data_IF_951035579580
#
_entry.id   IF_951035579580
#
_cell.length_a   1.000
_cell.length_b   1.000
_cell.length_c   1.000
_cell.angle_alpha   90.00
_cell.angle_beta   90.00
_cell.angle_gamma   90.00
#
_symmetry.space_group_name_H-M   'P 1'
#
loop_
_entity.id
_entity.type
_entity.pdbx_description
1 polymer ?
#
# COMPACT_ATOMS: atom_id res chain seq x y z
N UNK A 1 -2.24 12.47 -11.10
CA UNK A 1 -2.49 12.98 -9.67
C UNK A 1 -3.22 11.90 -8.92
N UNK A 2 -2.75 11.11 -8.54
CA UNK A 2 -3.54 10.44 -7.33
C UNK A 2 -4.28 10.84 -6.92
N UNK A 3 -6.09 10.27 -6.95
CA UNK A 3 -6.90 11.12 -5.67
C UNK A 3 -7.05 9.92 -4.65
N UNK A 4 -6.12 10.81 -3.56
CA UNK A 4 -6.41 9.64 -2.28
C UNK A 4 -7.22 9.41 -1.36
N UNK A 5 -8.50 9.74 -1.93
CA UNK A 5 -9.69 9.56 -1.90
C UNK A 5 -10.44 8.70 -2.53
N UNK A 6 -10.33 8.51 -3.56
CA UNK A 6 -10.60 7.12 -4.97
C UNK A 6 -9.49 6.63 -5.18
N UNK A 7 -8.57 5.44 -4.29
CA UNK A 7 -7.73 4.69 -4.54
C UNK A 7 -8.13 3.39 -5.63
N UNK A 8 -7.40 2.35 -6.21
CA UNK A 8 -7.75 1.58 -7.16
C UNK A 8 -7.23 0.08 -5.85
N UNK A 9 -7.91 -0.41 -6.18
CA UNK A 9 -7.73 -2.33 -5.07
C UNK A 9 -6.34 -2.44 -5.80
N UNK A 10 -5.22 -2.13 -4.89
CA UNK A 10 -3.80 -2.69 -4.93
C UNK A 10 -3.50 -1.32 -4.39
N UNK A 11 -3.70 -0.39 -4.00
CA UNK A 11 -2.80 1.40 -3.66
C UNK A 11 -3.24 1.32 -1.73
N UNK A 12 -1.85 1.30 -1.69
CA UNK A 12 -1.47 1.96 -0.03
C UNK A 12 -1.70 3.00 -0.03
N UNK A 13 -2.11 3.88 0.33
CA UNK A 13 -2.15 5.27 1.21
C UNK A 13 -1.98 6.36 1.85
N UNK A 14 -1.21 6.86 2.10
CA UNK A 14 -0.96 7.54 3.00
C UNK A 14 -1.43 9.07 2.97
N UNK A 15 -2.43 9.12 4.03
CA UNK A 15 -3.28 10.33 3.65
C UNK A 15 -3.01 11.45 5.39
N UNK A 16 -1.85 12.41 5.18
CA UNK A 16 -1.96 13.18 6.14
C UNK A 16 -2.76 14.14 6.11
N UNK A 17 -3.73 14.81 7.35
CA UNK A 17 -4.48 15.67 7.71
C UNK A 17 -4.36 16.55 8.78
N UNK A 18 -4.85 18.06 8.46
CA UNK A 18 -5.57 19.19 9.24
C UNK A 18 -6.52 19.31 9.67
N UNK A 19 -7.02 18.19 10.96
CA UNK A 19 -8.01 18.78 11.83
C UNK A 19 -9.43 17.83 11.12
N UNK A 20 -10.71 18.14 11.64
CA UNK A 20 -11.90 17.24 11.31
C UNK A 20 -12.60 17.62 9.98
N UNK A 21 -12.03 18.92 9.58
CA UNK A 21 -12.87 19.13 8.48
C UNK A 21 -12.09 18.47 6.89
N UNK A 22 -11.23 18.30 7.16
CA UNK A 22 -10.28 17.82 6.13
C UNK A 22 -10.28 16.11 6.40
N UNK A 23 -10.26 15.47 7.56
CA UNK A 23 -10.92 14.29 8.17
C UNK A 23 -11.75 13.77 7.12
N UNK A 24 -12.93 14.20 7.79
CA UNK A 24 -14.69 14.36 7.44
C UNK A 24 -14.86 14.04 6.05
N UNK A 25 -14.24 14.50 5.58
CA UNK A 25 -14.32 15.13 3.71
C UNK A 25 -13.74 13.79 3.52
N UNK A 26 -12.30 13.65 3.32
CA UNK A 26 -11.54 12.32 2.59
C UNK A 26 -12.11 11.31 3.10
N UNK A 27 -12.79 11.10 4.70
CA UNK A 27 -13.48 9.87 5.12
C UNK A 27 -15.04 9.65 4.40
N UNK A 28 -15.73 10.68 4.15
CA UNK A 28 -16.75 10.51 2.89
C UNK A 28 -16.76 10.12 1.80
N UNK A 29 -15.46 10.81 1.10
CA UNK A 29 -15.62 11.03 -0.14
C UNK A 29 -14.81 9.13 -0.69
N UNK A 30 -14.06 8.96 0.40
CA UNK A 30 -13.73 7.61 0.49
C UNK A 30 -14.76 6.41 0.23
N UNK A 31 -15.61 6.88 1.29
CA UNK A 31 -16.95 5.53 1.80
C UNK A 31 -17.83 5.89 0.45
N UNK A 32 -17.50 6.52 0.32
CA UNK A 32 -18.87 7.00 -0.93
C UNK A 32 -18.12 6.20 -2.71
N UNK A 33 -16.82 6.67 -2.79
CA UNK A 33 -16.05 6.12 -3.69
C UNK A 33 -15.59 4.07 -3.46
N UNK A 34 -15.59 3.58 -2.81
CA UNK A 34 -16.15 2.27 -2.15
C UNK A 34 -17.72 1.58 -2.48
N UNK A 35 -18.16 2.49 -1.73
CA UNK A 35 -19.39 1.93 -2.23
C UNK A 35 -20.37 1.75 -3.88
N UNK A 36 -19.49 2.68 -4.36
CA UNK A 36 -19.72 3.17 -5.95
C UNK A 36 -18.82 1.98 -6.63
N UNK A 37 -17.86 2.07 -6.36
CA UNK A 37 -16.94 0.46 -6.60
C UNK A 37 -17.29 -0.84 -6.68
N UNK A 38 -18.86 -1.30 -5.65
CA UNK A 38 -19.19 -2.22 -5.24
C UNK A 38 -18.30 -2.76 -4.26
N UNK A 39 -17.30 -2.47 -3.44
CA UNK A 39 -16.27 -2.79 -2.58
C UNK A 39 -17.20 -2.90 -1.19
N UNK A 40 -16.86 -3.80 -0.29
CA UNK A 40 -16.45 -3.78 1.23
C UNK A 40 -16.14 -2.59 1.49
N UNK A 41 -16.28 -1.88 2.48
CA UNK A 41 -15.75 -0.31 2.98
C UNK A 41 -15.76 -0.84 4.54
N UNK A 42 -14.30 -0.73 4.69
CA UNK A 42 -14.21 -1.11 6.46
C UNK A 42 -13.29 0.53 6.65
N UNK A 43 -14.32 0.83 8.18
CA UNK A 43 -13.42 1.74 8.76
C UNK A 43 -12.92 1.81 10.33
N UNK A 44 -11.76 1.69 10.24
CA UNK A 44 -11.53 1.78 11.42
C UNK A 44 -10.95 3.08 12.41
N UNK A 45 -11.64 3.00 13.30
CA UNK A 45 -11.57 4.11 13.69
C UNK A 45 -10.58 4.00 15.17
N UNK A 46 -10.40 4.92 15.89
CA UNK A 46 -9.50 5.14 16.95
C UNK A 46 -9.71 6.42 17.70
N UNK A 47 -9.36 7.81 17.26
CA UNK A 47 -9.77 9.26 17.73
C UNK A 47 -11.09 9.03 18.21
N UNK A 48 -12.19 8.44 16.99
CA UNK A 48 -13.86 8.61 17.39
C UNK A 48 -14.09 7.11 17.85
N UNK A 49 -15.16 7.09 18.41
CA UNK A 49 -15.89 6.27 18.71
C UNK A 49 -16.51 5.65 16.97
N UNK A 50 -16.53 4.03 16.73
CA UNK A 50 -17.59 3.75 16.16
C UNK A 50 -19.23 4.60 15.79
N UNK A 51 -19.86 4.78 17.09
CA UNK A 51 -21.19 4.95 17.35
C UNK A 51 -21.33 7.06 16.77
N UNK A 52 -19.83 7.70 17.34
CA UNK A 52 -19.96 9.28 16.79
C UNK A 52 -19.70 9.02 15.35
N UNK A 53 -18.43 8.22 15.00
CA UNK A 53 -18.31 8.21 13.27
C UNK A 53 -19.60 7.89 11.98
N UNK A 54 -20.54 7.29 12.78
CA UNK A 54 -21.82 7.00 12.32
C UNK A 54 -22.45 8.43 12.42
N UNK A 55 -22.46 9.11 13.17
CA UNK A 55 -23.88 9.68 13.88
C UNK A 55 -23.06 11.12 12.42
N UNK A 56 -21.56 11.34 12.49
CA UNK A 56 -21.06 12.82 11.59
C UNK A 56 -21.28 12.11 10.06
N UNK A 57 -20.94 11.07 9.91
CA UNK A 57 -20.43 10.53 8.55
C UNK A 57 -22.15 9.94 7.49
N UNK A 58 -23.37 9.67 8.53
CA UNK A 58 -24.51 9.25 8.21
C UNK A 58 -25.34 10.81 6.89
N UNK A 59 -25.26 11.57 7.47
CA UNK A 59 -25.68 12.83 6.72
C UNK A 59 -24.83 12.91 5.68
N UNK A 60 -23.71 12.38 5.44
CA UNK A 60 -22.55 13.09 4.25
C UNK A 60 -22.66 12.27 3.15
N UNK A 61 -22.71 10.69 3.76
CA UNK A 61 -23.45 9.38 2.86
C UNK A 61 -24.19 8.79 2.81
N UNK A 62 -25.70 9.07 1.85
CA UNK A 62 -26.65 8.83 1.62
C UNK A 62 -26.51 7.36 1.49
N UNK A 63 -27.91 7.02 2.29
CA UNK A 63 -27.81 5.22 2.49
C UNK A 63 -26.46 4.84 2.98
N UNK A 64 -26.10 4.85 4.33
CA UNK A 64 -24.88 4.28 4.68
C UNK A 64 -25.81 3.54 5.88
N UNK A 65 -26.72 3.56 6.47
CA UNK A 65 -27.66 2.88 7.65
C UNK A 65 -27.67 1.48 6.98
N UNK A 66 -28.20 1.58 5.15
CA UNK A 66 -28.87 0.35 4.58
C UNK A 66 -27.34 -0.30 4.16
N UNK A 67 -26.27 0.81 3.79
CA UNK A 67 -24.95 -0.22 3.73
C UNK A 67 -24.37 -0.85 4.55
N UNK A 68 -24.59 -0.30 5.84
CA UNK A 68 -24.01 -1.03 6.93
C UNK A 68 -24.99 -2.43 7.18
N UNK A 69 -26.53 -2.04 7.45
CA UNK A 69 -27.37 -3.17 7.40
C UNK A 69 -27.13 -4.55 6.45
N UNK A 70 -26.58 -4.01 5.61
CA UNK A 70 -26.48 -4.99 4.26
C UNK A 70 -24.88 -5.61 4.12
N UNK A 71 -23.74 -5.09 5.21
CA UNK A 71 -22.82 -5.53 5.35
C UNK A 71 -21.96 -4.80 4.55
N UNK A 72 -21.72 -4.31 3.49
CA UNK A 72 -21.40 -3.21 2.99
C UNK A 72 -20.47 -2.34 3.66
N UNK A 73 -20.72 -2.02 4.52
CA UNK A 73 -20.19 -0.57 5.40
C UNK A 73 -20.07 -1.36 6.59
N UNK A 74 -18.55 -1.11 7.20
CA UNK A 74 -18.71 -2.04 8.93
C UNK A 74 -17.41 -0.86 9.30
N UNK A 75 -18.46 -0.03 10.54
CA UNK A 75 -17.34 0.69 11.24
C UNK A 75 -17.05 -0.17 12.82
N UNK A 76 -15.73 -0.15 12.81
CA UNK A 76 -14.99 -0.61 14.09
C UNK A 76 -13.90 0.24 14.72
N UNK A 77 -13.95 -0.01 16.07
CA UNK A 77 -12.92 0.46 16.66
C UNK A 77 -11.47 -0.35 16.39
N UNK A 78 -10.36 0.37 16.35
CA UNK A 78 -9.19 -0.06 16.91
C UNK A 78 -9.43 -0.98 18.21
N UNK A 79 -8.58 -1.96 18.41
CA UNK A 79 -8.47 -2.92 19.55
C UNK A 79 -7.34 -3.49 20.03
N UNK A 80 -6.62 -4.59 19.28
CA UNK A 80 -5.48 -4.84 20.01
C UNK A 80 -4.39 -5.07 19.24
N UNK A 81 -4.04 -4.06 18.99
CA UNK A 81 -2.48 -3.51 17.85
C UNK A 81 -2.25 -4.11 16.84
N UNK A 82 -1.19 -4.07 16.46
CA UNK A 82 -0.92 -4.54 14.97
C UNK A 82 -1.57 -5.46 14.43
N UNK A 83 -1.22 -7.11 15.03
CA UNK A 83 -1.20 -8.05 14.76
C UNK A 83 -2.95 -8.16 14.34
N UNK A 84 -4.06 -7.45 15.33
CA UNK A 84 -4.81 -7.54 15.40
C UNK A 84 -5.93 -6.62 13.93
N UNK A 85 -5.02 -5.94 14.01
CA UNK A 85 -5.46 -4.64 12.65
C UNK A 85 -5.09 -5.25 11.35
N UNK A 86 -3.65 -6.06 11.19
CA UNK A 86 -3.91 -7.27 9.90
C UNK A 86 -4.73 -8.28 10.02
N UNK A 87 -5.53 -8.64 11.20
CA UNK A 87 -6.18 -10.00 11.02
C UNK A 87 -7.54 -9.20 10.40
N UNK A 88 -7.92 -8.42 10.90
CA UNK A 88 -9.27 -7.72 10.24
C UNK A 88 -9.79 -7.14 8.82
N UNK A 89 -8.28 -6.89 8.39
CA UNK A 89 -7.76 -6.60 7.36
C UNK A 89 -8.23 -7.93 6.15
N UNK A 90 -7.94 -9.37 6.81
CA UNK A 90 -7.76 -10.22 6.23
C UNK A 90 -8.77 -10.86 6.00
N UNK A 91 -9.73 -10.88 7.51
CA UNK A 91 -11.08 -11.21 7.62
C UNK A 91 -12.09 -10.79 6.50
N UNK A 92 -11.83 -8.97 6.56
CA UNK A 92 -12.76 -8.19 5.84
C UNK A 92 -12.29 -8.59 4.00
N UNK A 93 -11.22 -9.44 3.46
CA UNK A 93 -11.06 -9.73 2.70
C UNK A 93 -11.48 -11.14 2.13
N UNK A 94 -11.66 -11.51 3.29
CA UNK A 94 -12.58 -13.41 2.69
C UNK A 94 -13.63 -13.02 2.56
N UNK A 95 -14.49 -12.37 3.79
CA UNK A 95 -15.76 -11.85 3.91
C UNK A 95 -16.07 -11.35 2.63
N UNK A 96 -15.55 -10.05 2.06
CA UNK A 96 -15.63 -9.43 0.74
C UNK A 96 -16.08 -10.62 -0.45
N UNK A 97 -14.78 -11.61 -0.21
CA UNK A 97 -15.13 -12.34 -1.50
C UNK A 97 -16.33 -13.15 -1.33
N UNK A 98 -16.12 -14.11 -0.16
CA UNK A 98 -17.65 -14.52 0.02
C UNK A 98 -19.18 -13.54 -0.37
N UNK A 99 -19.29 -12.59 -0.38
CA UNK A 99 -20.20 -11.63 -0.49
C UNK A 99 -20.38 -11.18 -1.51
N UNK A 100 -19.45 -11.65 -2.64
CA UNK A 100 -19.35 -11.25 -4.19
C UNK A 100 -18.81 -9.92 -4.10
N UNK A 101 -18.35 -8.71 -2.87
CA UNK A 101 -17.49 -8.07 -3.19
C UNK A 101 -16.10 -7.92 -4.58
N UNK A 102 -16.06 -6.93 -5.16
CA UNK A 102 -15.28 -6.36 -5.90
C UNK A 102 -13.39 -6.49 -4.87
N UNK A 103 -13.76 -6.03 -3.86
CA UNK A 103 -12.09 -6.03 -2.90
C UNK A 103 -12.59 -5.45 -1.97
N UNK A 104 -11.69 -4.91 -1.32
CA UNK A 104 -12.54 -4.40 0.61
C UNK A 104 -11.55 -2.85 0.20
N UNK A 105 -12.28 -1.65 0.40
CA UNK A 105 -11.42 -0.39 1.22
C UNK A 105 -11.57 -0.28 2.33
N UNK A 106 -10.28 -0.48 2.91
CA UNK A 106 -10.25 0.39 4.29
C UNK A 106 -9.49 1.17 4.22
N UNK A 107 -10.39 2.12 5.57
CA UNK A 107 -10.04 3.22 5.53
C UNK A 107 -9.41 3.47 7.11
N UNK A 108 -8.32 3.85 8.02
CA UNK A 108 -7.74 3.29 8.82
C UNK A 108 -7.26 4.62 9.57
N UNK A 109 -7.87 4.61 10.74
CA UNK A 109 -7.37 5.74 11.58
C UNK A 109 -5.68 5.54 12.39
N UNK A 110 -4.97 5.92 12.12
CA UNK A 110 -4.07 5.39 12.52
C UNK A 110 -3.28 6.32 14.23
N UNK A 111 -3.80 6.87 14.54
CA UNK A 111 -3.92 7.30 15.50
C UNK A 111 -3.67 6.68 17.18
N UNK A 112 -3.47 5.04 16.71
CA UNK A 112 -3.46 4.34 17.24
C UNK A 112 -1.60 4.05 17.51
N UNK A 113 -0.91 4.57 16.80
CA UNK A 113 0.15 4.24 16.37
C UNK A 113 1.25 5.63 16.93
N UNK A 114 0.75 6.48 17.52
CA UNK A 114 1.09 7.66 18.48
C UNK A 114 2.45 7.08 19.12
N UNK A 115 1.72 6.20 19.95
CA UNK A 115 2.76 6.18 21.48
C UNK A 115 3.72 4.74 21.03
N UNK A 116 3.23 4.02 19.86
CA UNK A 116 4.19 2.72 19.59
C UNK A 116 4.43 3.04 17.44
N UNK A 117 5.61 4.09 17.43
CA UNK A 117 5.97 4.42 16.58
C UNK A 117 6.89 3.21 15.87
N UNK A 118 7.63 2.79 16.14
CA UNK A 118 8.01 1.57 15.67
C UNK A 118 7.18 0.39 15.15
N UNK A 119 6.17 0.09 16.23
CA UNK A 119 5.07 -1.27 15.67
C UNK A 119 4.52 -0.83 14.93
N UNK A 120 4.18 0.45 14.45
CA UNK A 120 3.10 1.60 13.29
C UNK A 120 4.06 1.09 12.03
N UNK A 121 5.45 1.45 12.34
CA UNK A 121 6.31 1.62 10.98
C UNK A 121 6.75 -0.21 10.79
N UNK A 122 6.62 -0.78 11.71
CA UNK A 122 6.52 -2.52 11.21
C UNK A 122 5.32 -3.26 10.40
N UNK A 123 4.18 -2.63 11.28
CA UNK A 123 2.88 -3.01 10.73
C UNK A 123 2.73 -2.52 8.92
N UNK A 124 2.56 -0.96 8.77
CA UNK A 124 3.12 -0.50 7.69
C UNK A 124 3.82 -1.13 6.55
N UNK A 125 4.87 -1.63 6.64
CA UNK A 125 5.88 -2.41 6.07
C UNK A 125 5.41 -3.61 5.98
N UNK A 126 4.96 -4.49 6.85
CA UNK A 126 4.44 -5.95 6.49
C UNK A 126 3.16 -5.78 5.48
N UNK A 127 1.94 -4.94 6.13
CA UNK A 127 0.77 -5.10 5.17
C UNK A 127 1.38 -4.38 3.92
N UNK A 128 2.20 -3.40 3.18
CA UNK A 128 2.62 -3.72 1.99
C UNK A 128 2.19 -5.18 0.96
N UNK A 129 2.88 -6.17 1.69
CA UNK A 129 2.62 -7.16 1.02
C UNK A 129 1.29 -7.74 0.16
N UNK A 130 0.15 -7.34 1.07
CA UNK A 130 -1.59 -7.64 0.80
C UNK A 130 -1.58 -6.88 -0.72
N UNK A 131 -1.02 -5.75 -0.55
CA UNK A 131 -1.70 -5.09 -1.25
C UNK A 131 -1.11 -5.62 -3.12
N UNK A 132 -0.36 -6.42 -3.37
CA UNK A 132 0.44 -7.06 -4.16
C UNK A 132 -0.87 -7.71 -5.11
N UNK A 133 -1.92 -8.39 -4.41
CA UNK A 133 -2.98 -9.20 -4.73
C UNK A 133 -4.33 -8.62 -5.29
N UNK A 134 -4.17 -6.80 -4.94
CA UNK A 134 -4.94 -6.10 -5.48
C UNK A 134 -6.96 -6.38 -5.24
N UNK A 135 -7.11 -7.03 -3.77
CA UNK A 135 -7.84 -7.12 -3.38
C UNK A 135 -8.49 -6.36 -2.54
N UNK A 136 -7.52 -5.57 -1.82
CA UNK A 136 -7.30 -4.40 -0.79
C UNK A 136 -7.00 -3.00 -1.61
N UNK A 137 -7.99 -2.06 -0.91
CA UNK A 137 -6.99 -0.48 -1.38
C UNK A 137 -7.26 -0.19 0.56
N UNK A 138 -6.24 0.69 0.28
CA UNK A 138 -6.27 1.47 2.12
C UNK A 138 -5.67 2.84 2.01
N UNK A 139 -6.26 3.45 2.85
CA UNK A 139 -5.82 4.72 2.95
C UNK A 139 -5.99 5.36 4.79
N UNK A 140 -4.73 5.08 4.96
CA UNK A 140 -4.10 5.68 6.29
C UNK A 140 -4.27 6.97 6.48
N UNK A 141 -5.00 7.36 7.47
CA UNK A 141 -4.84 8.60 8.07
C UNK A 141 -3.89 9.27 9.08
N UNK A 142 -3.50 9.99 8.90
CA UNK A 142 -2.12 10.47 9.69
C UNK A 142 -2.71 12.07 10.45
N UNK A 143 -3.08 12.50 11.67
CA UNK A 143 -3.46 13.72 11.82
C UNK A 143 -1.62 14.46 12.53
N UNK A 144 -2.09 15.39 11.67
CA UNK A 144 -0.72 16.44 11.64
C UNK A 144 -0.46 17.46 13.30
N UNK A 145 -1.95 17.03 13.83
CA UNK A 145 -1.93 18.02 15.15
C UNK A 145 -1.31 16.69 16.33
N UNK A 146 -1.55 15.49 15.90
CA UNK A 146 -1.23 13.63 17.01
C UNK A 146 0.42 13.78 16.73
N UNK A 147 0.72 14.23 15.03
CA UNK A 147 1.97 13.19 14.32
C UNK A 147 3.11 14.51 14.38
N UNK A 148 4.12 14.44 14.77
CA UNK A 148 5.53 15.14 14.07
C UNK A 148 5.48 15.70 12.84
N UNK A 149 5.86 15.94 12.11
CA UNK A 149 6.45 16.78 10.78
C UNK A 149 7.42 15.35 10.33
N UNK A 150 8.73 15.00 11.07
CA UNK A 150 9.57 14.31 10.63
C UNK A 150 8.46 12.62 10.98
N UNK A 151 7.29 12.53 11.63
CA UNK A 151 6.54 11.01 12.13
C UNK A 151 5.92 11.43 10.72
N UNK A 152 5.14 12.08 9.75
CA UNK A 152 4.41 12.52 9.09
C UNK A 152 5.12 11.88 8.08
N UNK A 153 6.40 12.73 7.60
CA UNK A 153 7.31 12.19 6.48
C UNK A 153 8.01 10.87 6.62
N UNK A 154 7.84 10.01 7.59
CA UNK A 154 8.37 8.75 7.82
C UNK A 154 7.24 7.88 7.21
N UNK A 155 5.76 8.15 7.88
CA UNK A 155 4.72 7.45 7.25
C UNK A 155 4.61 6.86 5.93
N UNK A 156 4.45 8.64 5.77
CA UNK A 156 4.51 8.81 4.05
C UNK A 156 5.95 7.67 3.18
N UNK A 157 7.12 7.75 3.48
CA UNK A 157 8.23 6.98 3.24
C UNK A 157 7.50 5.70 2.84
N UNK A 158 6.91 5.13 3.92
CA UNK A 158 6.42 3.53 4.01
C UNK A 158 5.16 2.89 3.31
N UNK A 159 4.43 4.28 2.72
CA UNK A 159 3.53 4.26 1.90
C UNK A 159 4.07 4.21 0.51
N UNK A 160 3.35 3.08 -0.45
CA UNK A 160 3.73 3.16 -2.02
C UNK A 160 3.03 4.56 -2.63
N UNK A 161 2.09 5.26 -1.57
CA UNK A 161 1.43 6.01 -2.35
C UNK A 161 1.40 7.56 -1.27
N UNK A 162 1.93 8.63 -1.62
CA UNK A 162 2.21 9.78 -0.11
C UNK A 162 1.59 11.32 -1.28
N UNK A 163 0.94 12.05 -0.72
CA UNK A 163 0.77 13.28 -1.57
C UNK A 163 2.25 13.62 -1.60
N UNK A 164 2.35 13.98 -2.93
CA UNK A 164 3.63 15.10 -3.27
C UNK A 164 4.48 14.09 -2.98
N UNK A 165 4.82 12.66 -2.96
CA UNK A 165 5.90 11.84 -3.26
C UNK A 165 5.89 11.51 -4.47
N UNK A 166 7.15 10.43 -4.70
CA UNK A 166 6.96 9.66 -6.00
C UNK A 166 5.88 8.23 -6.21
N UNK A 167 5.25 7.88 -6.99
CA UNK A 167 4.05 6.77 -6.74
C UNK A 167 4.27 5.75 -7.22
N UNK A 168 4.39 4.81 -6.46
CA UNK A 168 5.09 3.38 -6.75
C UNK A 168 3.56 2.58 -6.66
N UNK A 169 3.23 1.64 -7.74
CA UNK A 169 2.54 0.66 -7.47
C UNK A 169 3.31 -0.60 -8.21
N UNK A 170 2.66 -1.90 -7.65
CA UNK A 170 3.05 -3.31 -7.82
C UNK A 170 1.64 -4.01 -7.85
N UNK A 171 2.08 -5.15 -8.40
CA UNK A 171 1.40 -6.38 -8.46
C UNK A 171 2.46 -7.95 -8.13
N UNK A 172 1.74 -8.45 -7.50
CA UNK A 172 1.87 -9.77 -7.59
C UNK A 172 1.81 -10.43 -9.12
N UNK A 173 2.89 -11.10 -9.37
CA UNK A 173 2.64 -11.85 -10.37
C UNK A 173 2.67 -13.73 -10.78
N UNK A 174 1.94 -14.16 -11.45
CA UNK A 174 1.64 -15.46 -11.25
C UNK A 174 1.55 -15.92 -12.89
N UNK A 175 1.52 -16.92 -13.62
CA UNK A 175 1.93 -18.32 -12.14
C UNK A 175 3.38 -18.13 -12.14
N UNK A 176 4.39 -17.16 -12.95
CA UNK A 176 6.04 -16.92 -12.47
C UNK A 176 5.91 -15.72 -11.42
N UNK A 177 6.61 -16.74 -10.35
CA UNK A 177 6.77 -15.64 -9.37
C UNK A 177 7.83 -14.27 -9.55
N UNK A 178 7.58 -12.97 -8.71
CA UNK A 178 7.53 -11.42 -8.88
C UNK A 178 6.58 -10.65 -9.03
N UNK A 179 7.34 -9.54 -9.28
CA UNK A 179 6.27 -8.11 -9.38
C UNK A 179 6.32 -7.42 -10.56
N UNK A 180 5.30 -7.24 -10.83
CA UNK A 180 5.13 -6.27 -11.82
C UNK A 180 5.07 -4.55 -11.33
N UNK A 181 5.85 -3.80 -11.69
CA UNK A 181 6.06 -2.57 -11.33
C UNK A 181 5.73 -1.52 -11.66
N UNK A 182 5.00 -0.42 -11.68
CA UNK A 182 4.67 0.78 -12.32
C UNK A 182 4.89 2.13 -11.34
N UNK A 183 4.75 3.13 -11.99
CA UNK A 183 5.17 4.77 -11.92
C UNK A 183 7.02 5.04 -11.28
N UNK A 184 6.86 5.85 -10.67
CA UNK A 184 8.43 6.41 -10.17
C UNK A 184 8.83 6.14 -8.72
N UNK A 185 10.15 5.39 -8.41
CA UNK A 185 10.75 5.20 -7.36
C UNK A 185 11.78 6.06 -7.20
N UNK A 186 11.47 6.83 -6.13
CA UNK A 186 12.96 7.35 -5.54
C UNK A 186 13.19 7.35 -4.04
N UNK A 187 13.95 8.40 -3.24
CA UNK A 187 14.37 8.92 -1.99
C UNK A 187 13.39 8.81 -1.65
N UNK A 188 12.04 9.05 -2.19
CA UNK A 188 10.33 9.87 -1.13
C UNK A 188 9.70 8.21 -0.59
N UNK A 189 9.49 7.15 -1.72
CA UNK A 189 8.99 5.91 -1.49
C UNK A 189 9.82 4.77 -1.52
N UNK A 190 11.12 5.01 -0.63
CA UNK A 190 12.24 3.82 -1.11
C UNK A 190 12.00 3.05 0.19
N UNK A 191 11.52 3.21 1.26
CA UNK A 191 11.16 2.80 2.68
C UNK A 191 9.96 1.48 1.76
N UNK A 192 9.02 2.15 1.16
CA UNK A 192 7.46 1.65 0.88
C UNK A 192 8.62 0.26 -0.06
N UNK A 193 9.07 0.67 -1.18
CA UNK A 193 9.87 -0.21 -1.94
C UNK A 193 10.79 -1.41 -1.38
N UNK A 194 11.64 -0.86 -0.44
CA UNK A 194 12.27 -1.73 0.32
C UNK A 194 11.64 -3.05 1.30
N UNK A 195 10.10 -2.44 1.52
CA UNK A 195 9.21 -3.19 2.57
C UNK A 195 8.60 -4.27 1.18
N UNK A 196 8.32 -3.88 -0.31
CA UNK A 196 7.92 -4.45 -0.90
C UNK A 196 8.76 -5.89 -1.82
N UNK A 197 10.41 -5.30 -1.93
CA UNK A 197 10.80 -6.21 -2.10
C UNK A 197 11.35 -7.66 -1.18
N UNK A 198 10.76 -7.28 0.54
CA UNK A 198 10.76 -8.53 1.24
C UNK A 198 10.38 -9.62 1.50
N UNK A 199 8.60 -9.32 0.13
CA UNK A 199 7.87 -10.21 0.06
C UNK A 199 8.62 -11.15 -0.97
N UNK A 200 9.81 -10.86 -1.98
CA UNK A 200 10.77 -11.72 -2.35
C UNK A 200 11.50 -12.67 -1.61
N UNK A 201 12.04 -12.22 -0.74
CA UNK A 201 12.94 -12.99 -0.01
C UNK A 201 13.07 -14.53 0.29
N UNK A 202 11.63 -14.67 0.96
CA UNK A 202 11.48 -15.90 1.06
C UNK A 202 11.03 -17.38 -0.40
N UNK A 203 11.03 -16.77 -1.28
CA UNK A 203 10.44 -17.26 -2.85
C UNK A 203 11.62 -17.83 -3.20
N UNK A 204 11.44 -19.31 -2.83
CA UNK A 204 12.67 -20.50 -3.58
C UNK A 204 12.98 -20.80 -4.66
N UNK A 205 12.91 -19.61 -5.78
CA UNK A 205 12.01 -20.28 -7.06
C UNK A 205 12.91 -18.79 -8.00
N UNK A 206 13.57 -18.71 -9.08
CA UNK A 206 13.66 -17.58 -10.15
C UNK A 206 12.58 -16.76 -9.98
N UNK A 207 12.68 -15.15 -9.63
CA UNK A 207 11.40 -14.83 -10.19
C UNK A 207 12.02 -13.51 -10.63
N UNK A 208 10.77 -13.01 -11.72
CA UNK A 208 10.99 -11.83 -12.62
C UNK A 208 10.39 -10.53 -11.96
N UNK A 209 11.07 -9.68 -12.10
CA UNK A 209 10.84 -8.25 -11.68
C UNK A 209 10.63 -7.44 -12.87
N UNK A 210 9.02 -7.16 -13.44
CA UNK A 210 8.76 -6.70 -14.29
C UNK A 210 8.38 -5.00 -14.32
N UNK A 211 9.64 -4.25 -14.68
CA UNK A 211 9.91 -2.86 -14.32
C UNK A 211 9.24 -2.35 -15.49
N UNK A 212 8.55 -2.72 -16.56
CA UNK A 212 8.57 -1.93 -17.68
C UNK A 212 7.73 -0.74 -17.66
N UNK A 213 6.61 -0.73 -16.56
CA UNK A 213 5.93 0.41 -16.31
C UNK A 213 6.41 1.20 -15.59
N UNK A 214 7.59 1.73 -15.07
CA UNK A 214 8.64 2.40 -13.95
C UNK A 214 9.15 3.24 -14.99
N UNK A 215 8.77 4.83 -14.96
CA UNK A 215 9.24 5.46 -15.43
C UNK A 215 10.64 6.31 -15.11
N UNK A 216 10.67 6.01 -13.95
CA UNK A 216 11.93 6.48 -13.44
C UNK A 216 12.20 5.34 -12.13
N UNK A 217 13.53 5.18 -11.85
CA UNK A 217 14.13 4.81 -10.31
C UNK A 217 15.59 5.41 -10.17
N UNK A 218 15.78 5.62 -9.19
CA UNK A 218 16.92 6.32 -8.45
C UNK A 218 18.05 5.18 -7.79
N UNK A 219 19.59 5.62 -8.19
CA UNK A 219 20.59 4.97 -7.73
C UNK A 219 20.27 3.88 -6.38
N UNK A 220 19.90 4.50 -5.71
CA UNK A 220 19.23 3.66 -4.36
C UNK A 220 18.81 2.86 -3.96
N UNK A 221 17.94 3.24 -4.82
CA UNK A 221 16.51 1.80 -5.45
C UNK A 221 16.68 1.19 -6.14
N UNK A 222 17.81 1.48 -6.98
CA UNK A 222 18.30 0.23 -7.97
C UNK A 222 19.05 -0.39 -6.70
N UNK A 223 19.89 -0.18 -6.50
CA UNK A 223 20.80 -0.72 -5.26
C UNK A 223 20.14 -1.43 -4.01
N UNK A 224 19.07 -1.52 -3.85
CA UNK A 224 17.96 -2.38 -3.09
C UNK A 224 17.79 -3.18 -3.63
N UNK A 225 17.37 -3.25 -4.94
CA UNK A 225 17.32 -4.53 -5.76
C UNK A 225 18.00 -5.13 -6.52
N UNK A 226 19.36 -4.74 -6.39
CA UNK A 226 20.41 -5.46 -6.81
C UNK A 226 20.78 -6.59 -5.20
N UNK A 227 20.91 -5.75 -3.75
CA UNK A 227 20.78 -6.32 -2.62
C UNK A 227 19.80 -7.12 -2.29
N UNK A 228 18.61 -7.01 -2.63
CA UNK A 228 17.83 -8.11 -2.28
C UNK A 228 18.18 -9.41 -3.53
N UNK A 229 18.28 -9.41 -4.58
CA UNK A 229 19.04 -10.40 -5.57
C UNK A 229 20.28 -11.21 -5.11
N UNK A 230 21.02 -10.03 -4.34
CA UNK A 230 21.92 -10.93 -3.89
C UNK A 230 21.84 -12.26 -2.68
N UNK A 231 21.28 -11.35 -2.07
CA UNK A 231 20.11 -12.09 -0.96
C UNK A 231 19.90 -13.49 -0.96
N UNK A 232 18.99 -13.27 -2.34
CA UNK A 232 18.38 -14.36 -2.71
C UNK A 232 19.05 -15.04 -3.13
N UNK A 233 20.27 -14.82 -4.15
CA UNK A 233 21.39 -15.92 -4.50
C UNK A 233 22.46 -15.88 -3.51
N UNK A 234 22.55 -15.89 -2.40
CA UNK A 234 22.84 -16.30 -1.06
C UNK A 234 21.98 -17.54 -0.63
N UNK A 235 20.68 -17.24 -0.23
CA UNK A 235 20.10 -18.26 0.40
C UNK A 235 19.31 -19.61 -0.13
N UNK A 236 18.87 -19.10 -1.51
CA UNK A 236 18.26 -20.63 -2.45
C UNK A 236 18.87 -20.47 -3.82
N UNK A 237 20.23 -20.15 -3.75
CA UNK A 237 21.01 -20.47 -5.27
C UNK A 237 20.08 -20.01 -6.71
N UNK A 238 18.89 -19.31 -6.67
CA UNK A 238 17.84 -18.63 -7.77
C UNK A 238 18.45 -17.40 -8.25
N UNK A 239 18.26 -17.01 -9.37
CA UNK A 239 18.32 -16.01 -10.13
C UNK A 239 17.09 -14.45 -9.91
N UNK A 240 17.44 -13.45 -10.12
CA UNK A 240 16.52 -12.12 -10.19
C UNK A 240 16.86 -11.93 -11.28
N UNK A 241 15.25 -11.70 -11.88
CA UNK A 241 15.43 -11.52 -13.24
C UNK A 241 14.47 -10.11 -13.37
N UNK A 242 15.22 -8.96 -14.10
CA UNK A 242 14.88 -7.70 -14.19
C UNK A 242 14.28 -7.08 -15.79
N UNK A 243 13.18 -7.52 -15.98
CA UNK A 243 12.25 -6.60 -17.44
C UNK A 243 12.16 -5.34 -17.40
N UNK A 244 13.18 -4.35 -18.29
CA UNK A 244 12.88 -2.99 -17.70
C UNK A 244 12.91 -2.27 -19.28
N UNK A 245 12.73 -1.32 -19.40
CA UNK A 245 12.95 -0.09 -20.32
C UNK A 245 14.11 0.71 -20.25
N UNK A 246 15.02 1.66 -21.05
CA UNK A 246 15.68 2.39 -21.50
C UNK A 246 16.56 2.87 -20.27
N UNK A 247 15.99 3.89 -19.43
CA UNK A 247 15.86 4.66 -18.64
C UNK A 247 16.22 3.59 -17.62
N UNK A 248 15.52 2.62 -16.99
CA UNK A 248 15.43 1.94 -15.59
C UNK A 248 17.07 1.17 -15.54
N UNK A 249 16.93 0.37 -17.06
CA UNK A 249 17.93 -0.32 -17.56
C UNK A 249 19.40 0.39 -17.53
N UNK A 250 19.37 1.80 -17.87
CA UNK A 250 20.48 2.58 -17.82
C UNK A 250 20.96 2.50 -16.48
N UNK A 251 20.17 3.19 -15.34
CA UNK A 251 20.52 3.36 -14.14
C UNK A 251 20.75 2.33 -13.64
N UNK A 252 20.72 1.03 -13.45
CA UNK A 252 21.30 -0.54 -13.14
C UNK A 252 22.56 -0.52 -14.01
N UNK A 253 22.76 -0.46 -14.94
CA UNK A 253 24.44 -0.37 -15.45
C UNK A 253 24.89 0.59 -14.89
N UNK A 254 24.67 1.66 -14.56
CA UNK A 254 25.91 2.92 -14.08
C UNK A 254 26.08 2.32 -12.73
N UNK A 255 25.32 2.02 -11.98
CA UNK A 255 25.38 0.68 -10.39
C UNK A 255 25.91 -0.41 -10.88
N UNK A 256 26.29 -0.80 -11.73
CA UNK A 256 26.66 -2.41 -12.26
C UNK A 256 26.08 -3.23 -11.28
N UNK A 257 24.84 -2.87 -11.28
CA UNK A 257 23.32 -3.88 -10.98
C UNK A 257 23.17 -5.53 -11.83
N UNK A 258 23.63 -4.93 -12.87
CA UNK A 258 23.71 -5.88 -14.46
C UNK A 258 24.73 -7.16 -13.61
N UNK A 259 25.68 -7.08 -12.76
CA UNK A 259 26.78 -7.55 -12.83
C UNK A 259 25.86 -9.11 -11.52
N UNK A 260 24.97 -8.75 -10.82
CA UNK A 260 23.48 -9.46 -10.18
C UNK A 260 22.62 -10.04 -10.32
N UNK A 261 22.12 -8.89 -11.58
CA UNK A 261 20.64 -8.83 -11.69
C UNK A 261 21.10 -9.60 -13.51
N UNK A 262 20.21 -10.38 -13.93
CA UNK A 262 19.61 -10.59 -15.24
C UNK A 262 18.67 -9.44 -16.27
N UNK A 263 19.63 -8.77 -16.44
CA UNK A 263 18.70 -7.30 -16.93
C UNK A 263 17.95 -7.86 -18.34
N UNK A 264 17.18 -7.94 -18.77
CA UNK A 264 16.63 -8.03 -19.86
C UNK A 264 15.56 -6.34 -20.35
N UNK A 265 16.09 -6.09 -21.83
CA UNK A 265 15.11 -5.04 -22.40
C UNK A 265 13.75 -5.29 -22.81
N UNK A 266 12.92 -5.30 -22.23
CA UNK A 266 11.31 -4.71 -22.85
C UNK A 266 11.84 -4.68 -24.59
N UNK A 267 11.19 -5.15 -25.38
CA UNK A 267 11.08 -5.30 -27.34
C UNK A 267 10.05 -3.89 -26.90
N UNK A 268 9.91 -2.37 -27.14
CA UNK A 268 9.18 -1.72 -27.51
C UNK A 268 8.28 -1.94 -28.61
N UNK A 269 7.16 -2.36 -28.34
CA UNK A 269 5.93 -3.12 -29.09
C UNK A 269 5.56 -2.18 -29.65
#
# INVERSE_FOLDING_TARGET
MVDVADPDLGDHVCLPFQGDRERMAATRAFTANGLRRRAKVVIITHTDTPERTREWLAPLVPGLAAAEAAGRVEITAYADGPAWLLGELVAAGELAREQGHRGVYALVDAAWGVRDAAGRERFEAAVNALFGERWLAAVCQYDRGLYSAAAVNRAAAIHPIAPGQALLRFVNMRPQPGLRLSGDIDITNRLAFASVLTQLEAVAAEVVIDATGLDFIDAGSAQLLALTALARAAAHHHRTVVVCRGTVARVLRLIRADEVLAVRRAVDG
#
